data_IF_690208640861
#
_entry.id   IF_690208640861
#
_cell.length_a   1.000
_cell.length_b   1.000
_cell.length_c   1.000
_cell.angle_alpha   90.00
_cell.angle_beta   90.00
_cell.angle_gamma   90.00
#
_symmetry.space_group_name_H-M   'P 1'
#
loop_
_entity.id
_entity.type
_entity.pdbx_description
1 polymer ?
#
# COMPACT_ATOMS: atom_id res chain seq x y z
N UNK A 1 29.88 -31.82 16.16
CA UNK A 1 29.55 -31.15 14.30
C UNK A 1 30.01 -29.83 14.67
N UNK A 2 30.97 -29.10 14.26
CA UNK A 2 30.67 -27.79 14.79
C UNK A 2 29.95 -26.63 14.30
N UNK A 3 29.07 -26.14 14.64
CA UNK A 3 28.24 -24.91 13.76
C UNK A 3 28.96 -23.27 13.17
N UNK A 4 29.36 -23.70 11.94
CA UNK A 4 30.12 -21.99 11.55
C UNK A 4 28.75 -21.12 11.77
N UNK A 5 29.26 -20.19 13.14
CA UNK A 5 28.67 -18.94 13.30
C UNK A 5 28.71 -18.12 11.74
N UNK A 6 27.76 -18.01 11.52
CA UNK A 6 27.93 -17.56 9.74
C UNK A 6 28.22 -15.74 10.41
N UNK A 7 28.74 -14.98 9.61
CA UNK A 7 29.40 -13.83 9.60
C UNK A 7 28.05 -12.94 9.27
N UNK A 8 27.86 -12.38 10.32
CA UNK A 8 26.21 -11.70 9.85
C UNK A 8 26.79 -10.72 9.11
N UNK A 9 26.34 -10.28 7.64
CA UNK A 9 26.99 -9.84 6.89
C UNK A 9 26.43 -7.54 7.63
N UNK A 10 27.24 -7.17 7.50
CA UNK A 10 26.92 -5.79 7.59
C UNK A 10 25.68 -5.28 7.05
N UNK A 11 24.91 -4.31 7.39
CA UNK A 11 23.71 -3.66 6.47
C UNK A 11 24.00 -2.82 5.93
N UNK A 12 23.85 -2.39 4.53
CA UNK A 12 23.98 -1.61 3.51
C UNK A 12 23.26 -0.65 3.39
N UNK A 13 23.29 0.47 4.71
CA UNK A 13 22.40 1.79 4.58
C UNK A 13 22.34 2.46 3.18
N UNK A 14 23.01 2.61 2.33
CA UNK A 14 23.14 3.52 1.21
C UNK A 14 22.51 3.09 0.63
N UNK A 15 21.88 1.52 -0.12
CA UNK A 15 21.11 0.63 -0.88
C UNK A 15 19.71 0.26 -0.02
N UNK A 16 19.39 0.36 0.97
CA UNK A 16 18.23 0.35 2.03
C UNK A 16 17.56 1.60 2.02
N UNK A 17 18.54 3.25 2.26
CA UNK A 17 17.69 4.53 1.63
C UNK A 17 17.24 4.24 0.18
N UNK A 18 18.05 4.00 -0.90
CA UNK A 18 17.62 4.36 -1.89
C UNK A 18 17.22 3.30 -2.77
N UNK A 19 16.75 2.60 -2.27
CA UNK A 19 15.36 1.51 -2.75
C UNK A 19 13.99 1.76 -1.95
N UNK A 20 13.91 2.44 -0.53
CA UNK A 20 13.48 2.99 -0.07
C UNK A 20 12.83 4.70 -0.68
N UNK A 21 13.85 5.51 -1.17
CA UNK A 21 13.50 6.63 -2.30
C UNK A 21 12.50 5.99 -3.34
N UNK A 22 12.99 5.11 -4.03
CA UNK A 22 12.83 4.17 -5.27
C UNK A 22 11.39 4.02 -5.04
N UNK A 23 10.47 2.99 -3.66
CA UNK A 23 9.59 2.99 -3.13
C UNK A 23 8.51 4.20 -3.18
N UNK A 24 9.29 5.42 -2.76
CA UNK A 24 8.57 6.81 -2.08
C UNK A 24 7.99 7.07 -3.80
N UNK A 25 8.65 7.17 -4.18
CA UNK A 25 8.56 7.41 -6.54
C UNK A 25 7.22 6.53 -6.92
N UNK A 26 7.45 5.24 -6.31
CA UNK A 26 6.99 4.38 -7.10
C UNK A 26 5.22 4.36 -6.75
N UNK A 27 5.12 4.62 -5.25
CA UNK A 27 3.76 4.69 -4.54
C UNK A 27 3.04 5.72 -4.89
N UNK A 28 3.91 6.87 -5.38
CA UNK A 28 3.38 7.95 -5.42
C UNK A 28 2.88 8.69 -6.98
N UNK A 29 3.45 7.58 -7.88
CA UNK A 29 2.98 7.35 -9.37
C UNK A 29 1.60 6.83 -9.32
N UNK A 30 1.49 5.85 -8.18
CA UNK A 30 0.01 4.96 -8.26
C UNK A 30 -1.18 5.80 -7.75
N UNK A 31 -0.61 6.79 -6.36
CA UNK A 31 -1.59 7.67 -5.76
C UNK A 31 -1.73 9.09 -6.60
N UNK A 32 -1.00 9.05 -7.29
CA UNK A 32 -1.62 10.35 -7.99
C UNK A 32 -2.80 10.09 -9.03
N UNK A 33 -3.11 8.83 -8.96
CA UNK A 33 -3.96 8.76 -10.26
C UNK A 33 -5.30 8.57 -9.51
N UNK A 34 -6.03 8.52 -8.28
CA UNK A 34 -6.72 9.15 -7.43
C UNK A 34 -6.95 10.24 -7.15
N UNK A 35 -5.68 10.93 -7.06
CA UNK A 35 -5.81 12.40 -6.48
C UNK A 35 -6.10 13.06 -7.75
N UNK A 36 -5.90 12.48 -8.34
CA UNK A 36 -6.57 13.23 -10.37
C UNK A 36 -7.73 13.34 -9.98
N UNK A 37 -8.63 12.34 -9.52
CA UNK A 37 -9.90 12.05 -10.07
C UNK A 37 -11.17 13.67 -9.76
N UNK A 38 -10.76 14.31 -9.39
CA UNK A 38 -11.38 15.66 -9.82
C UNK A 38 -11.47 16.68 -10.75
N UNK A 39 -10.30 16.19 -11.15
CA UNK A 39 -9.85 16.97 -12.52
C UNK A 39 -10.32 16.29 -13.59
N UNK A 40 -9.90 15.16 -13.44
CA UNK A 40 -10.51 13.74 -14.40
C UNK A 40 -12.26 13.69 -14.65
N UNK A 41 -12.79 13.74 -13.69
CA UNK A 41 -14.37 14.25 -12.98
C UNK A 41 -14.87 15.61 -14.27
N UNK A 42 -14.25 16.61 -13.83
CA UNK A 42 -14.57 17.80 -14.26
C UNK A 42 -13.77 18.09 -15.41
N UNK A 43 -12.56 17.47 -16.20
CA UNK A 43 -12.42 18.26 -17.72
C UNK A 43 -12.35 17.27 -18.55
N UNK A 44 -13.15 16.04 -18.27
CA UNK A 44 -13.43 14.94 -19.18
C UNK A 44 -15.07 14.53 -18.95
N UNK A 45 -15.63 14.96 -18.06
CA UNK A 45 -16.97 14.33 -17.30
C UNK A 45 -17.49 13.02 -17.29
N UNK A 46 -15.84 12.41 -16.65
CA UNK A 46 -16.12 10.97 -16.30
C UNK A 46 -17.15 10.92 -15.29
N UNK A 47 -17.98 9.60 -15.30
CA UNK A 47 -18.59 8.94 -14.16
C UNK A 47 -17.72 8.37 -12.76
N UNK A 48 -18.43 8.37 -11.62
CA UNK A 48 -17.39 8.00 -10.73
C UNK A 48 -17.66 6.47 -10.24
N UNK A 49 -18.56 5.72 -11.18
CA UNK A 49 -17.98 4.27 -11.76
C UNK A 49 -16.75 4.30 -12.68
N UNK A 50 -16.72 4.99 -13.84
CA UNK A 50 -15.66 5.48 -14.27
C UNK A 50 -14.51 5.70 -13.71
N UNK A 51 -14.24 6.95 -12.70
CA UNK A 51 -12.57 6.72 -11.47
C UNK A 51 -12.71 5.65 -11.17
N UNK A 52 -14.00 4.86 -10.39
CA UNK A 52 -13.66 3.69 -9.62
C UNK A 52 -13.19 2.56 -10.83
N UNK A 53 -13.09 2.27 -12.21
CA UNK A 53 -12.76 1.74 -13.07
C UNK A 53 -11.35 1.97 -13.26
N UNK A 54 -10.77 3.17 -13.27
CA UNK A 54 -8.81 3.22 -13.21
C UNK A 54 -8.50 3.37 -12.13
N UNK A 55 -9.14 3.40 -11.41
CA UNK A 55 -8.49 2.45 -9.98
C UNK A 55 -8.67 1.01 -9.87
N UNK A 56 -9.50 0.59 -10.42
CA UNK A 56 -9.34 -1.34 -10.23
C UNK A 56 -8.28 -1.83 -11.69
N UNK A 57 -8.33 -1.08 -12.30
CA UNK A 57 -7.87 -1.48 -13.48
C UNK A 57 -6.16 -1.11 -13.46
N UNK A 58 -5.83 -0.40 -12.77
CA UNK A 58 -4.89 0.16 -11.66
C UNK A 58 -4.11 -1.38 -10.96
N UNK A 59 -5.10 -1.26 -9.69
CA UNK A 59 -4.54 -1.89 -8.30
C UNK A 59 -5.05 -3.48 -9.41
N UNK A 60 -5.64 -4.25 -9.86
CA UNK A 60 -5.48 -5.67 -10.27
C UNK A 60 -4.51 -6.15 -11.47
N UNK A 61 -3.71 -4.87 -12.31
CA UNK A 61 -2.56 -5.16 -12.68
C UNK A 61 -1.01 -4.98 -11.58
N UNK A 62 -1.58 -4.21 -10.95
CA UNK A 62 -0.57 -3.99 -9.71
C UNK A 62 -0.66 -5.08 -9.01
N UNK A 63 -1.59 -5.80 -8.72
CA UNK A 63 -1.84 -7.34 -7.73
C UNK A 63 -1.72 -8.43 -7.95
N UNK A 64 -1.93 -8.28 -9.07
CA UNK A 64 -2.30 -9.82 -9.92
C UNK A 64 -1.10 -10.49 -10.23
N UNK A 65 -0.09 -9.51 -10.91
CA UNK A 65 0.83 -9.72 -11.73
C UNK A 65 2.00 -9.97 -10.39
N UNK A 66 1.95 -9.18 -9.32
CA UNK A 66 3.14 -9.53 -8.28
C UNK A 66 3.81 -11.14 -7.95
N UNK A 67 2.41 -12.04 -7.66
CA UNK A 67 2.71 -13.12 -7.13
C UNK A 67 3.22 -13.97 -8.61
N UNK A 68 2.96 -13.76 -9.65
CA UNK A 68 3.61 -13.85 -10.85
C UNK A 68 5.30 -13.43 -11.34
N UNK A 69 5.18 -12.54 -11.18
CA UNK A 69 6.88 -11.81 -11.06
C UNK A 69 7.80 -12.07 -9.58
N UNK A 70 7.22 -12.27 -8.54
CA UNK A 70 8.38 -12.55 -7.29
C UNK A 70 8.43 -14.14 -7.59
N UNK A 71 7.80 -15.44 -8.08
CA UNK A 71 7.76 -17.01 -8.50
C UNK A 71 8.78 -16.59 -9.78
N UNK A 72 8.61 -16.19 -10.57
CA UNK A 72 9.84 -16.07 -11.75
C UNK A 72 10.97 -15.64 -11.66
N UNK A 73 11.31 -14.24 -10.63
CA UNK A 73 12.33 -14.22 -10.24
C UNK A 73 12.58 -15.20 -9.03
N UNK A 74 12.03 -15.65 -8.50
CA UNK A 74 12.54 -16.87 -7.12
C UNK A 74 13.61 -17.73 -8.03
N UNK A 75 13.00 -18.16 -9.54
CA UNK A 75 13.60 -19.57 -9.91
C UNK A 75 14.99 -18.61 -10.64
N UNK A 76 14.46 -17.54 -11.26
CA UNK A 76 15.77 -16.42 -11.87
C UNK A 76 15.87 -15.47 -11.31
N UNK A 77 16.52 -14.90 -10.95
CA UNK A 77 16.90 -13.80 -10.41
C UNK A 77 17.10 -12.79 -11.77
N UNK A 78 16.56 -11.74 -11.56
CA UNK A 78 16.95 -10.81 -12.73
C UNK A 78 16.81 -9.60 -12.61
N UNK A 79 18.23 -8.87 -12.11
CA UNK A 79 18.36 -7.75 -11.07
C UNK A 79 18.36 -6.58 -11.67
N UNK A 80 17.77 -6.26 -13.54
CA UNK A 80 17.22 -5.33 -14.43
C UNK A 80 15.66 -4.83 -14.44
N UNK A 81 14.83 -6.55 -13.95
CA UNK A 81 13.64 -5.78 -13.52
C UNK A 81 13.26 -4.45 -12.69
N UNK A 82 13.79 -4.25 -12.13
CA UNK A 82 13.62 -3.16 -11.17
C UNK A 82 13.59 -1.81 -12.23
N UNK A 83 14.83 -1.57 -13.01
CA UNK A 83 14.60 -0.32 -13.85
C UNK A 83 13.57 -0.33 -14.54
N UNK A 84 13.45 -1.88 -15.33
CA UNK A 84 12.08 -2.06 -16.62
C UNK A 84 10.80 -1.79 -15.81
N UNK A 85 10.64 -1.93 -14.94
CA UNK A 85 9.21 -1.92 -14.02
C UNK A 85 9.20 -0.84 -13.92
N UNK A 86 10.11 0.40 -13.87
CA UNK A 86 10.29 1.96 -13.48
C UNK A 86 9.98 2.53 -14.72
N UNK A 87 10.56 2.10 -15.96
CA UNK A 87 10.57 2.55 -17.18
C UNK A 87 8.66 2.08 -17.67
N UNK A 88 8.39 1.02 -17.37
CA UNK A 88 6.61 0.73 -17.31
C UNK A 88 6.16 2.10 -16.65
N UNK A 89 6.00 2.29 -15.71
CA UNK A 89 5.50 4.00 -14.74
C UNK A 89 5.68 4.57 -15.87
N UNK A 90 6.99 5.04 -16.20
CA UNK A 90 7.30 6.22 -16.70
C UNK A 90 6.39 6.66 -18.16
N UNK A 91 6.15 5.49 -19.10
CA UNK A 91 5.38 5.26 -20.01
C UNK A 91 4.35 5.59 -19.77
N UNK A 92 3.69 4.78 -18.86
CA UNK A 92 2.46 4.85 -17.80
C UNK A 92 2.67 6.74 -18.01
N UNK A 93 2.53 6.95 -17.09
CA UNK A 93 2.36 8.20 -16.83
C UNK A 93 2.75 9.29 -18.06
N UNK A 94 3.80 9.02 -18.85
CA UNK A 94 4.19 9.82 -20.78
C UNK A 94 2.56 9.60 -20.94
N UNK A 95 1.70 8.88 -21.20
CA UNK A 95 0.60 8.45 -21.84
C UNK A 95 -0.46 8.95 -20.94
N UNK A 96 -0.65 9.45 -19.99
CA UNK A 96 -1.72 9.84 -18.76
C UNK A 96 -1.75 11.22 -19.29
N UNK A 97 -0.39 12.00 -19.29
CA UNK A 97 -0.31 13.52 -20.27
C UNK A 97 -0.54 13.78 -21.29
N UNK A 98 -0.94 12.68 -22.34
CA UNK A 98 -1.02 13.21 -23.77
C UNK A 98 -2.85 12.49 -23.98
N UNK A 99 -2.99 11.97 -22.71
CA UNK A 99 -4.55 11.43 -22.77
C UNK A 99 -5.78 11.86 -23.07
N UNK A 100 -6.32 12.72 -24.16
CA UNK A 100 -7.63 13.06 -24.43
C UNK A 100 -9.00 12.36 -24.28
N UNK A 101 -9.25 11.28 -23.83
CA UNK A 101 -9.76 10.25 -23.99
C UNK A 101 -9.62 9.01 -22.75
N UNK A 102 -11.14 8.77 -21.97
CA UNK A 102 -11.36 7.72 -20.75
C UNK A 102 -10.49 6.59 -21.19
N UNK A 103 -10.20 5.78 -22.71
CA UNK A 103 -9.87 4.61 -22.50
C UNK A 103 -8.02 4.65 -22.36
N UNK A 104 -7.72 6.34 -23.13
CA UNK A 104 -6.23 6.08 -22.95
C UNK A 104 -6.16 6.35 -21.29
N UNK A 105 -6.08 6.58 -20.49
CA UNK A 105 -6.35 6.57 -19.15
C UNK A 105 -6.14 5.35 -19.00
N UNK A 106 -6.74 4.24 -19.49
CA UNK A 106 -7.01 2.82 -18.91
C UNK A 106 -5.77 2.49 -19.51
N UNK A 107 -5.35 2.19 -20.23
CA UNK A 107 -4.04 2.11 -21.06
C UNK A 107 -2.85 2.41 -20.58
N UNK A 108 -2.65 3.77 -19.97
CA UNK A 108 -1.66 4.46 -19.11
C UNK A 108 -1.68 3.75 -17.60
N UNK A 109 -2.61 3.84 -17.21
CA UNK A 109 -2.96 2.69 -15.88
C UNK A 109 -2.45 1.21 -15.47
N UNK A 110 -2.66 0.57 -16.77
CA UNK A 110 -1.99 -0.57 -17.33
C UNK A 110 -0.62 -0.51 -17.22
N UNK A 111 0.10 0.59 -17.74
CA UNK A 111 1.89 0.55 -17.71
C UNK A 111 2.19 0.91 -15.86
N UNK A 112 1.05 1.60 -15.12
CA UNK A 112 1.47 1.87 -14.18
C UNK A 112 1.69 0.65 -13.65
N UNK A 113 0.44 -0.35 -13.70
CA UNK A 113 0.12 -1.65 -12.40
C UNK A 113 1.12 -2.73 -12.89
N UNK A 114 1.32 -2.30 -14.26
CA UNK A 114 2.87 -3.76 -14.42
C UNK A 114 3.97 -3.13 -13.76
N UNK A 115 4.36 -2.22 -14.36
CA UNK A 115 5.58 -0.85 -13.30
C UNK A 115 5.75 -1.56 -11.64
N UNK A 116 4.46 -1.29 -10.94
CA UNK A 116 4.34 -1.34 -9.49
C UNK A 116 4.05 -3.23 -9.25
N UNK A 117 3.82 -3.71 -10.61
CA UNK A 117 3.85 -5.81 -9.85
C UNK A 117 4.99 -5.83 -9.96
N UNK A 118 6.11 -5.41 -10.94
CA UNK A 118 7.48 -5.96 -10.92
C UNK A 118 8.26 -4.97 -9.91
N UNK A 119 7.96 -3.67 -9.27
CA UNK A 119 8.68 -3.34 -8.38
C UNK A 119 8.55 -3.47 -7.12
N UNK A 120 7.54 -4.15 -6.72
CA UNK A 120 7.03 -4.56 -4.90
C UNK A 120 7.89 -5.96 -4.64
N UNK A 121 7.97 -7.08 -5.48
CA UNK A 121 8.64 -8.20 -4.92
C UNK A 121 10.04 -8.22 -5.23
N UNK A 122 10.44 -7.36 -6.08
CA UNK A 122 12.22 -7.30 -6.12
C UNK A 122 12.55 -6.04 -5.61
N UNK A 123 11.54 -5.20 -4.99
CA UNK A 123 12.12 -4.27 -4.06
C UNK A 123 12.50 -4.64 -2.40
N UNK A 124 11.29 -5.17 -2.32
CA UNK A 124 11.36 -5.72 -1.14
C UNK A 124 12.47 -7.27 -1.08
N UNK A 125 13.00 -7.59 -2.03
CA UNK A 125 13.81 -8.71 -1.98
C UNK A 125 15.46 -8.20 -1.81
N UNK A 126 15.61 -6.73 -2.56
CA UNK A 126 16.56 -6.11 -2.24
C UNK A 126 16.97 -5.48 -0.92
N UNK A 127 15.75 -4.95 -0.36
CA UNK A 127 15.60 -4.47 0.62
C UNK A 127 15.74 -5.51 2.16
N UNK A 128 15.55 -6.63 2.01
CA UNK A 128 16.15 -7.84 2.56
C UNK A 128 17.79 -7.97 2.36
N UNK A 129 17.75 -7.72 1.07
CA UNK A 129 19.49 -8.53 0.77
C UNK A 129 20.48 -7.45 1.56
N UNK A 130 20.21 -6.32 1.99
CA UNK A 130 20.62 -5.25 1.70
C UNK A 130 20.61 -4.63 3.38
N UNK A 131 19.40 -5.50 4.10
CA UNK A 131 19.53 -5.91 5.52
C UNK A 131 20.43 -6.37 6.53
N UNK A 132 21.43 -7.03 6.30
CA UNK A 132 22.40 -7.72 6.72
C UNK A 132 21.70 -8.53 8.39
N UNK A 133 22.07 -7.54 9.38
CA UNK A 133 21.56 -7.90 10.75
C UNK A 133 20.04 -7.38 10.98
N UNK A 134 20.03 -6.14 10.29
CA UNK A 134 18.83 -5.45 10.39
C UNK A 134 17.46 -5.52 10.01
N UNK A 135 16.92 -6.46 9.47
CA UNK A 135 15.77 -7.07 8.59
C UNK A 135 14.86 -6.10 9.04
N UNK A 136 14.26 -5.81 10.46
CA UNK A 136 13.13 -5.08 10.36
C UNK A 136 13.61 -3.83 10.42
N UNK A 137 14.83 -2.84 10.34
CA UNK A 137 14.84 -1.69 10.29
C UNK A 137 15.51 -1.00 8.47
N UNK A 138 15.27 -2.57 7.67
CA UNK A 138 15.31 -2.19 6.29
C UNK A 138 13.97 -2.44 6.16
N UNK A 139 12.96 -3.57 6.58
CA UNK A 139 11.32 -3.28 6.23
C UNK A 139 10.69 -2.16 5.99
N UNK A 140 11.54 -1.68 7.95
CA UNK A 140 10.46 -0.28 8.27
C UNK A 140 11.01 0.85 7.00
N UNK A 141 11.93 1.04 6.87
CA UNK A 141 12.77 2.30 5.83
C UNK A 141 12.25 2.19 4.32
N UNK A 142 12.55 0.56 3.96
CA UNK A 142 11.43 0.06 2.60
C UNK A 142 9.54 0.60 2.74
N UNK A 143 8.33 0.32 3.64
CA UNK A 143 7.14 0.64 4.03
C UNK A 143 7.44 2.26 3.92
N UNK A 144 7.85 2.92 4.97
CA UNK A 144 7.92 4.43 4.85
C UNK A 144 8.07 4.83 3.97
N UNK A 145 8.80 4.60 3.01
CA UNK A 145 9.15 4.86 1.39
C UNK A 145 7.87 5.12 0.77
N UNK A 146 7.17 3.37 0.74
CA UNK A 146 6.00 3.54 -0.04
C UNK A 146 4.82 4.71 0.53
N UNK A 147 4.61 4.25 1.96
CA UNK A 147 3.63 4.58 2.54
C UNK A 147 3.97 6.73 2.27
N UNK A 148 5.10 7.18 2.74
CA UNK A 148 5.14 8.79 2.45
C UNK A 148 5.14 8.57 0.97
N UNK A 149 5.02 8.06 -0.57
CA UNK A 149 5.01 8.24 -1.36
C UNK A 149 3.53 8.85 -1.79
N UNK A 150 2.39 7.69 -1.51
CA UNK A 150 1.13 7.48 -1.22
C UNK A 150 0.95 8.80 -0.61
N UNK A 151 1.09 9.19 0.36
CA UNK A 151 1.02 10.41 1.40
C UNK A 151 1.00 11.63 0.49
N UNK A 152 1.87 11.58 0.06
CA UNK A 152 2.41 12.87 -0.63
C UNK A 152 1.60 13.44 -2.00
N UNK A 153 1.16 12.34 -2.65
CA UNK A 153 0.29 12.17 -3.63
C UNK A 153 -1.12 13.69 -3.80
N UNK A 154 -1.84 13.76 -2.60
CA UNK A 154 -2.74 14.34 -2.98
C UNK A 154 -2.06 15.94 -2.72
N UNK A 155 -0.95 16.32 -2.12
CA UNK A 155 -0.15 17.35 -2.38
C UNK A 155 0.36 17.64 -3.69
N UNK A 156 1.16 16.55 -4.56
CA UNK A 156 1.15 16.84 -5.68
C UNK A 156 -0.03 17.06 -6.29
N UNK A 157 -1.08 16.45 -5.93
CA UNK A 157 -2.17 16.76 -7.15
C UNK A 157 -2.62 18.63 -6.87
N UNK A 158 -2.85 18.88 -5.60
CA UNK A 158 -3.39 20.67 -5.16
C UNK A 158 -2.21 21.68 -5.75
N UNK A 159 -1.52 21.20 -6.06
CA UNK A 159 -0.21 21.75 -6.22
C UNK A 159 0.54 22.38 -7.25
N UNK A 160 0.26 20.69 -8.18
CA UNK A 160 1.40 20.55 -9.54
C UNK A 160 0.04 20.46 -10.51
N UNK A 161 -0.97 19.25 -10.11
CA UNK A 161 -1.77 19.12 -11.16
C UNK A 161 -2.55 19.35 -11.32
N UNK A 162 -3.63 19.58 -10.42
CA UNK A 162 -4.60 21.06 -10.36
C UNK A 162 -4.49 22.49 -10.89
N UNK A 163 -3.08 23.39 -10.69
CA UNK A 163 -2.88 24.30 -11.48
C UNK A 163 -2.44 24.31 -12.28
N UNK A 164 -1.87 22.93 -13.08
CA UNK A 164 -1.16 22.73 -14.87
C UNK A 164 -1.96 22.61 -15.16
N UNK A 165 -3.25 21.29 -14.56
CA UNK A 165 -3.90 20.57 -15.75
C UNK A 165 -2.95 19.17 -15.72
N UNK A 166 -3.38 18.33 -16.67
CA UNK A 166 -2.63 17.25 -17.07
C UNK A 166 -1.08 17.35 -17.27
N UNK A 167 -0.44 18.45 -17.93
CA UNK A 167 1.00 18.66 -17.96
C UNK A 167 1.40 18.85 -16.60
N UNK A 168 0.80 19.05 -15.29
CA UNK A 168 1.49 18.89 -14.12
C UNK A 168 1.88 17.92 -13.51
N UNK A 169 1.80 16.30 -14.47
CA UNK A 169 2.07 15.04 -14.22
C UNK A 169 3.55 15.17 -14.77
N UNK A 170 3.76 16.20 -15.74
CA UNK A 170 5.44 16.00 -16.54
C UNK A 170 6.23 16.54 -15.12
N UNK A 171 5.68 16.76 -14.10
CA UNK A 171 7.13 17.15 -12.87
C UNK A 171 7.12 15.92 -12.23
N UNK A 172 6.34 14.88 -12.00
CA UNK A 172 6.14 13.57 -11.52
C UNK A 172 7.81 12.50 -12.50
N UNK A 173 7.64 13.27 -13.82
CA UNK A 173 8.18 12.14 -14.62
C UNK A 173 9.94 12.46 -14.42
N UNK A 174 10.18 13.59 -13.28
CA UNK A 174 11.68 14.20 -13.57
C UNK A 174 11.87 13.31 -12.29
N UNK A 175 11.20 13.23 -11.04
CA UNK A 175 11.37 12.06 -10.26
C UNK A 175 11.36 10.54 -10.73
N UNK A 176 10.49 10.31 -11.66
CA UNK A 176 10.53 8.69 -12.60
C UNK A 176 12.37 8.64 -13.31
N UNK A 177 12.58 9.91 -13.60
CA UNK A 177 13.63 8.90 -14.05
C UNK A 177 15.05 9.21 -12.88
N UNK A 178 14.79 9.94 -12.29
CA UNK A 178 15.62 10.27 -10.86
C UNK A 178 15.42 8.51 -10.38
N UNK A 179 14.18 7.91 -10.39
CA UNK A 179 14.08 6.70 -9.76
C UNK A 179 14.63 5.47 -10.59
N UNK A 180 14.72 5.23 -11.98
CA UNK A 180 15.26 4.84 -12.74
C UNK A 180 16.78 4.88 -12.28
N UNK A 181 17.65 5.92 -12.94
CA UNK A 181 19.02 6.11 -12.28
C UNK A 181 19.17 5.61 -11.05
N UNK A 182 18.40 5.38 -10.13
CA UNK A 182 18.86 4.88 -8.69
C UNK A 182 18.62 3.66 -8.90
N UNK A 183 17.68 2.91 -9.73
CA UNK A 183 17.40 1.28 -9.53
C UNK A 183 18.33 0.49 -10.59
N UNK A 184 18.85 1.56 -11.73
CA UNK A 184 19.45 1.14 -12.39
C UNK A 184 21.22 0.68 -11.50
N UNK A 185 21.57 1.77 -10.63
CA UNK A 185 22.70 1.32 -9.44
C UNK A 185 22.36 0.89 -8.66
N UNK A 186 20.76 0.32 -8.02
CA UNK A 186 20.84 -0.74 -7.04
C UNK A 186 20.95 -2.10 -8.18
N UNK A 187 20.21 -2.17 -8.94
CA UNK A 187 20.42 -3.35 -10.27
C UNK A 187 22.05 -4.00 -10.80
N UNK A 188 23.09 -3.13 -10.70
CA UNK A 188 24.28 -3.35 -10.52
C UNK A 188 24.99 -3.90 -9.31
N UNK A 189 24.39 -3.60 -8.16
CA UNK A 189 25.00 -3.58 -6.79
C UNK A 189 24.39 -5.14 -6.18
N UNK A 190 22.80 -5.10 -6.83
CA UNK A 190 22.08 -6.86 -6.82
C UNK A 190 22.58 -8.01 -7.64
N UNK A 191 23.25 -7.24 -8.95
CA UNK A 191 23.86 -8.62 -9.71
C UNK A 191 24.77 -8.85 -9.04
N UNK A 192 25.89 -7.87 -8.15
CA UNK A 192 26.94 -8.51 -7.79
C UNK A 192 26.99 -9.03 -6.67
N UNK A 193 25.98 -9.02 -6.05
CA UNK A 193 25.37 -9.55 -4.65
C UNK A 193 24.80 -11.48 -4.70
N UNK A 194 24.38 -11.49 -5.90
CA UNK A 194 23.77 -12.79 -6.73
C UNK A 194 25.03 -13.58 -7.39
N UNK A 195 25.76 -13.11 -8.10
CA UNK A 195 27.13 -13.66 -8.55
C UNK A 195 28.02 -14.06 -7.29
N UNK A 196 27.87 -13.10 -5.99
CA UNK A 196 28.94 -13.96 -4.69
C UNK A 196 27.80 -14.60 -4.37
N UNK A 197 26.70 -14.74 -3.59
CA UNK A 197 25.93 -16.14 -3.44
C UNK A 197 25.73 -17.24 -4.35
N UNK A 198 26.30 -17.23 -5.32
CA UNK A 198 26.18 -18.23 -6.18
C UNK A 198 27.61 -19.28 -5.73
N UNK A 199 28.57 -18.16 -5.06
CA UNK A 199 30.24 -18.79 -4.95
C UNK A 199 29.90 -19.68 -3.14
N UNK A 200 28.52 -19.39 -2.17
CA UNK A 200 28.83 -19.70 -1.25
C UNK A 200 27.45 -20.26 -1.16
N UNK A 201 27.26 -21.58 -0.22
CA UNK A 201 26.07 -22.63 -0.60
C UNK A 201 25.66 -23.21 1.03
N UNK A 202 24.89 -22.16 1.29
CA UNK A 202 24.18 -21.77 2.63
C UNK A 202 22.45 -21.87 2.73
N UNK A 203 22.32 -22.53 3.01
CA UNK A 203 20.26 -22.79 3.17
C UNK A 203 19.66 -22.21 4.80
N UNK A 204 18.98 -21.58 5.60
CA UNK A 204 18.37 -20.86 6.00
C UNK A 204 16.85 -21.52 6.53
N UNK A 205 16.75 -21.66 7.89
CA UNK A 205 15.89 -21.82 8.30
C UNK A 205 15.02 -21.08 9.53
N UNK A 206 13.65 -20.65 9.24
CA UNK A 206 12.88 -19.33 10.65
C UNK A 206 12.20 -20.27 10.81
N UNK A 207 11.73 -19.89 12.83
CA UNK A 207 11.29 -20.42 13.66
C UNK A 207 9.87 -19.61 13.98
N UNK A 208 8.45 -20.14 14.43
CA UNK A 208 7.71 -19.49 14.65
C UNK A 208 7.18 -19.37 16.48
N UNK A 209 6.33 -17.65 16.14
CA UNK A 209 5.78 -17.62 17.64
C UNK A 209 5.21 -17.83 17.89
N UNK A 210 4.03 -18.27 17.37
CA UNK A 210 2.70 -18.65 17.76
C UNK A 210 2.44 -19.97 18.27
N UNK A 211 1.33 -20.15 19.40
CA UNK A 211 0.99 -21.95 19.77
C UNK A 211 0.90 -22.57 18.74
N UNK A 212 0.65 -23.71 18.83
CA UNK A 212 0.48 -24.63 18.13
C UNK A 212 -0.88 -24.91 17.57
N UNK A 213 -1.26 -24.39 16.70
CA UNK A 213 -2.63 -24.47 16.45
C UNK A 213 -3.09 -25.44 15.34
N UNK A 214 -4.40 -25.81 15.05
CA UNK A 214 -4.94 -26.77 15.03
C UNK A 214 -4.93 -26.40 13.39
N UNK A 215 -5.42 -27.43 12.28
CA UNK A 215 -5.20 -26.86 10.55
C UNK A 215 -6.42 -26.24 10.62
N UNK A 216 -7.68 -26.03 11.62
CA UNK A 216 -8.78 -25.63 11.39
C UNK A 216 -9.08 -24.01 12.13
N UNK A 217 -8.33 -24.21 13.04
CA UNK A 217 -7.78 -22.49 13.60
C UNK A 217 -7.23 -21.72 12.89
N UNK A 218 -5.92 -22.60 11.80
CA UNK A 218 -5.29 -21.72 11.22
C UNK A 218 -5.93 -21.34 9.85
N UNK A 219 -7.07 -22.25 9.58
CA UNK A 219 -8.06 -21.49 8.39
C UNK A 219 -9.23 -20.47 9.22
N UNK A 220 -9.56 -20.74 10.48
CA UNK A 220 -10.30 -19.67 10.83
C UNK A 220 -9.53 -18.29 10.74
N UNK A 221 -8.43 -18.71 11.37
CA UNK A 221 -7.72 -17.03 11.72
C UNK A 221 -7.42 -16.88 10.24
N UNK A 222 -6.89 -17.17 9.61
CA UNK A 222 -6.83 -16.74 7.87
C UNK A 222 -8.17 -16.21 7.15
N UNK A 223 -8.91 -16.35 7.27
CA UNK A 223 -10.52 -15.93 7.17
C UNK A 223 -10.50 -14.57 7.47
N UNK A 224 -10.29 -14.85 9.10
CA UNK A 224 -10.79 -13.52 9.57
C UNK A 224 -10.49 -12.43 9.23
N UNK A 225 -8.28 -12.80 8.90
CA UNK A 225 -7.74 -11.99 8.61
C UNK A 225 -7.93 -11.27 7.08
N UNK A 226 -8.41 -11.62 6.37
CA UNK A 226 -8.55 -11.75 5.35
C UNK A 226 -10.19 -10.74 5.11
N UNK A 227 -11.52 -11.10 6.07
CA UNK A 227 -12.46 -10.21 6.10
C UNK A 227 -12.10 -8.53 6.57
N UNK A 228 -10.50 -8.75 7.90
CA UNK A 228 -10.25 -7.67 8.10
C UNK A 228 -9.32 -6.75 7.00
N UNK A 229 -8.53 -7.42 6.37
CA UNK A 229 -8.22 -7.06 5.19
C UNK A 229 -9.28 -5.61 3.66
N UNK A 230 -10.23 -6.83 4.01
CA UNK A 230 -11.47 -6.86 3.15
C UNK A 230 -11.96 -4.97 3.51
N UNK A 231 -12.92 -4.81 4.79
CA UNK A 231 -13.51 -3.98 5.61
C UNK A 231 -12.33 -2.52 5.73
N UNK A 232 -11.59 -2.80 6.26
CA UNK A 232 -10.20 -1.48 5.73
C UNK A 232 -10.15 -1.60 4.62
N UNK A 233 -9.58 -1.83 3.69
CA UNK A 233 -9.13 -1.52 2.58
C UNK A 233 -10.52 -0.98 1.80
N UNK A 234 -12.28 -1.24 2.00
CA UNK A 234 -12.64 -0.27 1.22
C UNK A 234 -13.19 0.42 1.76
N UNK A 235 -12.90 0.55 3.47
CA UNK A 235 -12.96 2.09 4.28
C UNK A 235 -12.07 2.85 3.44
N UNK A 236 -10.66 2.61 3.72
CA UNK A 236 -9.72 3.38 2.87
C UNK A 236 -9.37 3.86 1.50
N UNK A 237 -10.01 3.16 0.70
CA UNK A 237 -10.21 3.34 -0.71
C UNK A 237 -11.41 4.30 -0.64
N UNK A 238 -12.61 4.58 -0.14
CA UNK A 238 -13.32 5.28 -0.02
C UNK A 238 -13.15 6.84 0.48
N UNK A 239 -12.32 6.94 1.41
CA UNK A 239 -11.23 8.29 2.44
C UNK A 239 -10.52 8.68 0.78
N UNK A 240 -9.76 7.79 0.41
CA UNK A 240 -8.60 8.37 -0.62
C UNK A 240 -8.85 8.60 -2.12
N UNK A 241 -10.20 7.98 -2.18
CA UNK A 241 -10.86 7.84 -3.98
C UNK A 241 -11.51 8.65 -3.54
N UNK A 242 -12.31 8.96 -2.97
CA UNK A 242 -14.20 9.84 -3.31
C UNK A 242 -14.18 10.65 -2.18
N UNK A 243 -13.26 10.42 -1.06
CA UNK A 243 -14.13 11.62 0.40
C UNK A 243 -13.68 13.27 0.24
N UNK A 244 -12.92 13.36 -0.97
CA UNK A 244 -13.06 14.82 -1.28
C UNK A 244 -13.92 15.23 -1.94
N UNK A 245 -14.56 14.47 -2.86
CA UNK A 245 -16.26 14.87 -3.29
C UNK A 245 -16.97 15.09 -2.48
N UNK A 246 -16.99 14.19 -1.19
CA UNK A 246 -17.86 14.55 -0.21
C UNK A 246 -17.49 15.83 0.42
N UNK A 247 -16.40 16.40 0.78
CA UNK A 247 -16.05 17.47 1.14
C UNK A 247 -16.40 18.84 0.54
N UNK A 248 -16.52 18.47 -0.97
CA UNK A 248 -16.58 19.35 -2.22
C UNK A 248 -18.49 19.28 -1.82
N UNK A 249 -19.24 18.79 -1.88
CA UNK A 249 -20.70 18.89 -1.64
C UNK A 249 -21.22 18.85 -0.45
N UNK A 250 -20.55 18.14 0.63
CA UNK A 250 -21.34 18.59 2.40
C UNK A 250 -20.64 19.86 2.54
N UNK A 251 -19.51 20.18 2.73
CA UNK A 251 -18.69 21.49 3.22
C UNK A 251 -18.85 22.83 2.05
N UNK A 252 -18.79 22.89 0.69
CA UNK A 252 -18.64 23.45 -0.39
C UNK A 252 -16.96 23.92 -0.43
N UNK A 253 -16.06 22.89 -0.07
CA UNK A 253 -14.64 23.28 0.05
C UNK A 253 -14.23 22.91 -1.10
N UNK A 254 -13.08 23.61 -1.71
CA UNK A 254 -12.27 23.63 -2.63
C UNK A 254 -11.43 22.50 -2.84
N UNK A 255 -11.29 22.03 -4.45
CA UNK A 255 -10.34 20.78 -4.32
C UNK A 255 -9.32 20.50 -4.07
N UNK A 256 -8.52 21.76 -3.85
CA UNK A 256 -7.29 21.63 -3.55
C UNK A 256 -7.31 21.69 -1.54
N UNK A 257 -8.34 22.20 -0.83
CA UNK A 257 -8.43 21.78 -0.03
C UNK A 257 -8.96 20.76 1.01
N UNK A 258 -9.54 19.91 -0.19
CA UNK A 258 -9.95 18.71 0.19
C UNK A 258 -8.41 17.80 0.06
N UNK A 259 -7.95 17.72 -1.02
CA UNK A 259 -6.73 17.32 -1.01
C UNK A 259 -5.96 16.99 -0.03
N UNK A 260 -5.59 18.12 1.11
CA UNK A 260 -4.91 18.58 1.77
C UNK A 260 -5.54 17.53 2.75
N UNK A 261 -6.72 17.86 3.42
CA UNK A 261 -7.37 16.88 3.95
C UNK A 261 -6.86 14.90 4.22
N UNK A 262 -7.18 15.06 2.44
CA UNK A 262 -6.78 13.56 2.40
C UNK A 262 -5.42 13.21 2.43
N UNK A 263 -4.45 14.04 2.22
CA UNK A 263 -2.76 14.30 2.70
C UNK A 263 -2.23 14.06 3.92
N UNK A 264 -3.58 14.65 5.43
CA UNK A 264 -3.22 14.74 6.76
C UNK A 264 -3.75 13.10 7.00
N UNK A 265 -5.08 12.48 6.31
CA UNK A 265 -5.23 11.29 6.53
C UNK A 265 -3.96 10.21 6.52
N UNK A 266 -3.65 10.24 5.43
CA UNK A 266 -2.51 9.74 4.94
C UNK A 266 -1.36 9.43 5.46
N UNK A 267 -1.08 10.94 5.43
CA UNK A 267 0.39 11.58 6.55
C UNK A 267 0.65 10.61 7.93
N UNK A 268 -0.81 10.78 8.61
CA UNK A 268 -0.64 9.87 10.06
C UNK A 268 -1.08 8.09 9.92
N UNK A 269 -1.42 8.04 8.74
CA UNK A 269 -1.47 6.93 8.30
C UNK A 269 -0.20 6.15 8.35
N UNK A 270 0.72 6.88 7.90
CA UNK A 270 2.53 6.79 8.06
C UNK A 270 2.87 6.05 9.50
N UNK A 271 2.26 7.39 9.98
CA UNK A 271 3.07 7.14 11.66
C UNK A 271 2.20 6.18 12.38
N UNK A 272 1.03 5.76 12.22
CA UNK A 272 0.45 4.96 12.51
C UNK A 272 1.06 3.08 12.04
N UNK A 273 1.83 3.19 10.98
CA UNK A 273 2.58 1.75 10.53
C UNK A 273 3.77 2.17 11.01
N UNK A 274 4.67 2.86 10.93
CA UNK A 274 5.61 3.36 11.98
C UNK A 274 6.11 3.01 13.19
N UNK A 275 4.50 3.17 13.47
CA UNK A 275 4.23 2.58 15.51
C UNK A 275 3.98 1.32 15.26
N UNK A 276 3.52 0.39 14.56
CA UNK A 276 2.75 -0.62 14.50
C UNK A 276 3.49 -2.22 14.67
N UNK A 277 5.04 -1.93 14.29
CA UNK A 277 5.67 -2.67 14.51
C UNK A 277 6.15 -3.06 16.04
N UNK A 278 6.82 -1.88 16.25
CA UNK A 278 7.21 -1.90 17.70
C UNK A 278 6.08 -2.13 19.12
N UNK A 279 4.79 -1.25 18.53
CA UNK A 279 3.99 -1.83 19.49
C UNK A 279 3.53 -3.22 19.65
N UNK A 280 3.44 -4.12 18.33
CA UNK A 280 2.96 -5.40 18.32
C UNK A 280 4.12 -5.90 18.96
N UNK A 281 5.28 -5.80 18.70
CA UNK A 281 6.26 -6.88 19.54
C UNK A 281 6.48 -5.92 21.02
N UNK A 282 5.51 -5.59 21.74
CA UNK A 282 5.76 -5.04 23.17
C UNK A 282 4.33 -5.57 23.61
N UNK A 283 3.45 -5.34 22.77
CA UNK A 283 1.80 -5.64 23.51
C UNK A 283 1.23 -6.81 22.68
N UNK A 284 2.15 -7.43 21.76
CA UNK A 284 1.51 -8.75 21.42
C UNK A 284 0.33 -8.24 19.97
N UNK A 285 0.58 -9.21 19.13
CA UNK A 285 0.03 -8.93 17.36
C UNK A 285 -1.18 -8.46 17.53
N UNK A 286 -1.99 -9.42 18.49
CA UNK A 286 -3.41 -9.82 18.31
C UNK A 286 -4.01 -8.31 18.56
N UNK A 287 -3.94 -7.79 20.02
CA UNK A 287 -3.72 -6.54 20.93
C UNK A 287 -3.90 -5.32 20.30
N UNK A 288 -2.69 -5.23 19.09
CA UNK A 288 -2.36 -4.33 18.44
C UNK A 288 -3.61 -4.52 16.94
N UNK A 289 -3.68 -5.39 16.66
CA UNK A 289 -4.51 -5.92 15.65
C UNK A 289 -6.06 -5.39 16.04
N UNK A 290 -6.76 -6.03 17.10
CA UNK A 290 -7.55 -5.01 17.88
C UNK A 290 -8.06 -3.84 18.13
N UNK A 291 -6.67 -2.98 18.59
CA UNK A 291 -6.46 -1.37 19.04
C UNK A 291 -7.08 -0.58 17.73
N UNK A 292 -6.28 -1.46 16.32
CA UNK A 292 -6.35 -0.54 15.10
C UNK A 292 -7.68 -0.72 14.46
N UNK A 293 -8.80 -1.52 14.68
CA UNK A 293 -9.75 -1.92 14.03
C UNK A 293 -10.97 -1.99 14.85
N UNK A 294 -10.90 -1.54 16.24
CA UNK A 294 -11.91 -1.78 17.02
C UNK A 294 -11.90 -0.11 17.51
N UNK A 295 -10.96 0.37 17.98
CA UNK A 295 -10.69 1.93 18.19
C UNK A 295 -11.20 2.65 17.22
N UNK A 296 -10.87 2.82 16.01
CA UNK A 296 -11.50 3.56 14.85
C UNK A 296 -12.85 3.80 14.68
N UNK A 297 -13.78 2.61 14.82
CA UNK A 297 -14.91 2.60 14.22
C UNK A 297 -15.65 3.42 15.04
N UNK A 298 -15.83 4.37 15.92
CA UNK A 298 -16.95 5.63 16.19
C UNK A 298 -16.37 6.53 15.93
N UNK A 299 -15.02 6.49 15.29
CA UNK A 299 -14.58 7.80 14.64
C UNK A 299 -15.23 7.85 13.19
N UNK A 300 -15.33 6.41 12.54
CA UNK A 300 -15.50 6.16 11.43
C UNK A 300 -17.05 6.83 11.07
N UNK A 301 -17.52 5.78 12.17
CA UNK A 301 -19.23 6.05 12.07
C UNK A 301 -19.87 7.51 12.21
N UNK A 302 -18.93 8.30 12.99
CA UNK A 302 -19.29 9.40 13.45
C UNK A 302 -19.09 10.65 12.36
N UNK A 303 -17.71 10.28 11.67
CA UNK A 303 -17.54 11.10 10.38
C UNK A 303 -18.34 11.95 9.25
N UNK A 304 -19.40 11.20 9.32
CA UNK A 304 -20.06 11.73 8.12
C UNK A 304 -21.08 12.62 9.05
N UNK A 305 -21.18 12.62 10.07
CA UNK A 305 -22.23 13.80 11.07
C UNK A 305 -21.83 14.37 11.65
N UNK A 306 -20.62 14.90 11.53
CA UNK A 306 -19.61 16.20 12.44
C UNK A 306 -19.24 17.31 11.45
N UNK A 307 -19.52 18.59 11.86
CA UNK A 307 -18.79 19.71 11.70
C UNK A 307 -17.74 19.59 10.81
N UNK A 308 -16.98 20.54 10.08
CA UNK A 308 -16.11 20.58 9.31
C UNK A 308 -14.65 21.17 10.52
N UNK A 309 -14.47 21.41 11.10
CA UNK A 309 -13.59 21.92 12.26
C UNK A 309 -13.34 20.63 12.56
N UNK A 310 -14.26 19.45 13.01
CA UNK A 310 -14.01 18.33 13.41
C UNK A 310 -13.28 17.14 12.31
N UNK A 311 -13.63 17.32 11.36
CA UNK A 311 -13.23 16.46 10.48
C UNK A 311 -12.00 16.38 10.49
N UNK A 312 -11.22 17.26 10.27
CA UNK A 312 -9.57 16.89 10.37
C UNK A 312 -8.75 16.47 11.50
N UNK A 313 -9.43 16.80 12.90
CA UNK A 313 -9.07 15.90 14.10
C UNK A 313 -9.67 14.36 13.33
N UNK A 314 -10.45 14.05 13.10
CA UNK A 314 -11.03 12.72 12.70
C UNK A 314 -10.52 11.90 11.64
N UNK A 315 -9.48 12.44 10.76
CA UNK A 315 -9.23 11.91 9.83
C UNK A 315 -7.30 11.81 10.44
N UNK A 316 -7.41 12.14 11.40
CA UNK A 316 -6.03 12.13 12.21
C UNK A 316 -6.23 11.14 12.69
N UNK A 317 -6.97 11.00 13.82
CA UNK A 317 -7.07 9.71 14.67
C UNK A 317 -7.26 8.34 13.78
N UNK A 318 -8.09 8.37 12.78
CA UNK A 318 -9.07 7.46 11.60
C UNK A 318 -7.45 6.73 11.15
N UNK A 319 -6.90 7.52 10.14
CA UNK A 319 -5.66 7.55 9.70
C UNK A 319 -4.71 7.13 10.65
N UNK A 320 -4.25 7.16 11.79
CA UNK A 320 -3.49 6.40 12.33
C UNK A 320 -3.86 5.40 12.97
N UNK A 321 -5.00 5.59 13.57
CA UNK A 321 -5.65 3.77 14.00
C UNK A 321 -5.24 3.06 12.78
N UNK A 322 -6.08 3.00 11.91
CA UNK A 322 -6.29 2.08 11.04
C UNK A 322 -5.10 1.53 10.20
N UNK A 323 -3.78 2.42 10.45
CA UNK A 323 -2.72 1.93 9.63
C UNK A 323 -1.76 1.24 10.32
N UNK A 324 -1.85 1.50 11.75
CA UNK A 324 -1.36 0.53 13.01
C UNK A 324 -1.21 -0.98 12.30
N UNK A 325 -2.33 -1.65 12.07
CA UNK A 325 -2.16 -2.88 11.84
C UNK A 325 -1.69 -3.04 10.48
N UNK A 326 -1.44 -2.38 9.69
CA UNK A 326 -0.82 -2.72 8.30
C UNK A 326 0.25 -3.83 8.26
N UNK A 327 1.07 -3.57 8.63
CA UNK A 327 2.05 -4.23 8.66
C UNK A 327 2.01 -5.90 9.55
N UNK A 328 1.86 -5.39 10.71
CA UNK A 328 1.37 -6.76 11.82
C UNK A 328 0.20 -7.37 11.38
N UNK A 329 -0.76 -7.35 10.40
CA UNK A 329 -1.74 -8.24 9.97
C UNK A 329 -0.53 -9.11 8.99
N UNK A 330 -0.12 -8.47 8.33
CA UNK A 330 1.21 -9.15 7.28
C UNK A 330 2.08 -10.23 8.01
N UNK A 331 2.33 -10.04 9.37
CA UNK A 331 3.23 -10.80 10.12
C UNK A 331 3.01 -11.85 10.52
N UNK A 332 1.65 -11.46 11.12
CA UNK A 332 0.83 -12.53 11.89
C UNK A 332 0.32 -13.54 10.97
N UNK A 333 -0.37 -13.08 9.72
CA UNK A 333 -0.09 -13.75 8.86
C UNK A 333 0.74 -14.99 8.26
N UNK A 334 2.18 -14.62 8.00
CA UNK A 334 3.48 -15.13 8.10
C UNK A 334 3.74 -16.35 9.35
N UNK A 335 3.15 -16.04 10.30
CA UNK A 335 3.52 -16.74 11.98
C UNK A 335 2.54 -17.81 11.55
N UNK A 336 1.15 -17.88 11.53
CA UNK A 336 0.25 -18.51 10.89
C UNK A 336 0.54 -19.64 10.26
N UNK A 337 1.46 -19.02 9.57
CA UNK A 337 1.98 -20.71 8.49
C UNK A 337 3.47 -20.14 7.90
N UNK A 338 4.39 -20.70 8.41
CA UNK A 338 5.81 -20.24 8.77
C UNK A 338 6.52 -20.63 7.44
N UNK A 339 5.79 -22.13 6.97
CA UNK A 339 6.31 -22.80 5.84
C UNK A 339 5.89 -21.69 4.84
N UNK A 340 5.14 -21.10 4.48
CA UNK A 340 4.88 -20.23 3.23
C UNK A 340 5.14 -18.78 3.26
N UNK A 341 5.71 -18.38 3.81
CA UNK A 341 6.26 -17.06 4.58
C UNK A 341 5.62 -15.78 3.03
N UNK A 342 6.65 -16.17 2.30
CA UNK A 342 6.05 -15.84 0.97
C UNK A 342 4.82 -15.71 0.22
N UNK A 343 3.99 -16.65 0.40
CA UNK A 343 2.62 -16.84 0.35
C UNK A 343 1.81 -15.93 1.24
N UNK A 344 1.62 -15.84 2.31
CA UNK A 344 0.94 -15.23 3.19
C UNK A 344 1.16 -13.84 3.24
N UNK A 345 2.50 -13.38 2.91
CA UNK A 345 2.73 -12.05 2.62
C UNK A 345 1.93 -11.38 1.11
N UNK A 346 2.51 -11.70 0.31
CA UNK A 346 1.66 -12.03 -1.24
C UNK A 346 -0.10 -11.98 -1.01
N UNK A 347 -0.44 -13.38 -0.32
CA UNK A 347 -1.94 -13.12 -0.38
C UNK A 347 -2.34 -11.93 0.72
N UNK A 348 -1.93 -11.43 1.67
CA UNK A 348 -2.52 -10.67 2.42
C UNK A 348 -2.09 -8.82 1.74
N UNK A 349 -0.72 -8.82 1.26
CA UNK A 349 -1.18 -7.41 0.61
C UNK A 349 -1.81 -7.72 -1.04
N UNK A 350 -1.72 -8.82 -1.19
CA UNK A 350 -2.38 -8.91 -2.81
C UNK A 350 -4.01 -8.73 -2.67
N UNK A 351 -4.31 -9.52 -1.66
CA UNK A 351 -5.75 -9.43 -1.20
C UNK A 351 -6.10 -8.20 -0.67
N UNK A 352 -5.68 -7.25 -0.24
CA UNK A 352 -5.51 -5.81 0.66
C UNK A 352 -6.12 -4.85 -0.93
N UNK A 353 -4.98 -4.82 -2.18
CA UNK A 353 -4.83 -4.13 -3.02
C UNK A 353 -6.27 -4.75 -4.58
N UNK A 354 -6.16 -6.07 -4.39
CA UNK A 354 -7.20 -6.50 -4.86
C UNK A 354 -8.96 -5.54 -4.37
N UNK A 355 -9.31 -6.00 -2.83
CA UNK A 355 -10.43 -5.14 -2.49
C UNK A 355 -10.52 -4.19 -2.55
N UNK A 356 -9.54 -3.17 -2.33
CA UNK A 356 -9.25 -2.00 -2.67
C UNK A 356 -9.84 -1.63 -4.10
N UNK A 357 -9.88 -2.42 -5.13
CA UNK A 357 -9.98 -2.31 -6.66
C UNK A 357 -11.42 -2.28 -6.89
N UNK A 358 -11.67 -3.58 -6.32
CA UNK A 358 -13.18 -3.93 -6.02
C UNK A 358 -14.18 -2.78 -5.34
N UNK A 359 -13.54 -2.39 -4.20
CA UNK A 359 -13.89 -1.24 -3.38
C UNK A 359 -14.28 -0.04 -4.35
N UNK A 360 -13.07 0.10 -5.05
CA UNK A 360 -13.22 1.56 -5.75
C UNK A 360 -14.66 1.60 -6.50
N UNK A 361 -14.53 0.52 -8.09
CA UNK A 361 -15.75 -0.03 -8.71
C UNK A 361 -16.99 0.33 -7.86
N UNK A 362 -17.10 -0.65 -6.88
CA UNK A 362 -18.69 -0.83 -6.19
C UNK A 362 -18.79 0.59 -5.45
N UNK A 363 -18.25 0.92 -4.73
CA UNK A 363 -17.93 2.78 -4.10
C UNK A 363 -18.60 4.15 -5.01
N UNK A 364 -17.59 3.62 -6.59
CA UNK A 364 -18.00 4.64 -7.66
C UNK A 364 -19.61 4.19 -7.96
N UNK A 365 -19.87 2.92 -8.37
CA UNK A 365 -21.62 2.61 -8.54
C UNK A 365 -22.14 3.54 -7.56
N UNK A 366 -22.16 2.99 -6.21
CA UNK A 366 -23.23 3.32 -5.20
C UNK A 366 -23.32 4.62 -5.22
N UNK A 367 -22.23 5.75 -5.32
CA UNK A 367 -22.44 7.16 -5.09
C UNK A 367 -22.72 7.43 -7.05
N UNK A 368 -22.82 6.86 -8.08
CA UNK A 368 -24.15 7.39 -8.81
C UNK A 368 -25.11 6.98 -8.92
N UNK A 369 -25.51 5.97 -8.63
CA UNK A 369 -26.63 5.48 -8.02
C UNK A 369 -27.85 6.12 -6.90
N UNK A 370 -26.60 5.61 -5.77
CA UNK A 370 -27.10 6.69 -4.09
C UNK A 370 -27.01 8.18 -3.80
N UNK A 371 -26.17 8.48 -4.79
CA UNK A 371 -25.32 10.06 -4.35
C UNK A 371 -24.51 9.36 -3.24
N UNK A 372 -23.41 10.32 -2.81
CA UNK A 372 -22.08 10.27 -2.19
C UNK A 372 -22.75 10.01 -0.69
N UNK A 373 -23.98 11.05 -0.38
CA UNK A 373 -24.07 10.97 1.28
C UNK A 373 -24.38 9.61 1.58
N UNK A 374 -25.03 8.95 0.95
CA UNK A 374 -25.52 7.39 1.09
C UNK A 374 -24.34 6.46 1.51
N UNK A 375 -23.45 6.57 -0.04
CA UNK A 375 -22.15 5.91 -0.15
C UNK A 375 -21.45 5.79 1.09
N UNK A 376 -20.86 7.54 2.12
CA UNK A 376 -20.71 7.32 2.87
C UNK A 376 -20.72 7.16 4.15
N UNK A 377 -22.01 7.08 4.42
CA UNK A 377 -22.67 6.36 5.78
C UNK A 377 -22.94 4.57 5.34
N UNK A 378 -22.95 4.13 4.41
CA UNK A 378 -22.96 2.89 3.87
C UNK A 378 -21.22 2.15 4.58
N UNK A 379 -20.76 2.81 3.69
CA UNK A 379 -19.20 2.28 3.86
C UNK A 379 -18.44 2.66 5.42
N UNK A 380 -18.81 3.79 5.95
CA UNK A 380 -19.08 3.83 7.35
C UNK A 380 -19.42 2.56 8.26
N UNK A 381 -20.07 2.10 7.60
CA UNK A 381 -21.33 1.12 8.71
C UNK A 381 -20.65 -0.40 8.49
N UNK A 382 -20.09 -0.37 7.21
CA UNK A 382 -19.63 -1.19 6.77
C UNK A 382 -18.02 -1.57 8.21
N UNK A 383 -17.21 -0.42 8.55
CA UNK A 383 -16.38 -0.95 9.65
C UNK A 383 -16.91 -1.59 10.73
N UNK A 384 -17.89 -2.23 11.23
CA UNK A 384 -18.74 -2.92 12.27
C UNK A 384 -17.71 -4.50 11.39
N UNK A 385 -17.87 -4.46 10.68
CA UNK A 385 -17.29 -5.85 9.98
C UNK A 385 -15.53 -6.27 10.92
N UNK A 386 -14.91 -4.85 10.75
CA UNK A 386 -13.76 -4.91 11.78
C UNK A 386 -13.68 -5.61 12.85
N UNK A 387 -14.86 -5.50 13.46
CA UNK A 387 -15.26 -6.59 15.02
C UNK A 387 -14.84 -8.27 14.51
N UNK A 388 -14.94 -8.54 13.72
CA UNK A 388 -14.23 -10.25 13.55
C UNK A 388 -13.05 -10.35 13.90
N UNK A 389 -11.96 -9.22 14.41
CA UNK A 389 -11.24 -9.41 14.66
C UNK A 389 -11.29 -9.98 15.78
N UNK A 390 -11.75 -9.80 16.84
CA UNK A 390 -11.75 -10.67 17.86
C UNK A 390 -12.08 -11.86 18.04
N UNK A 391 -12.15 -12.41 17.34
CA UNK A 391 -12.08 -13.89 17.04
C UNK A 391 -10.84 -14.62 16.86
N UNK A 392 -9.95 -13.80 16.33
CA UNK A 392 -8.15 -14.33 16.70
C UNK A 392 -7.72 -14.67 17.55
N UNK A 393 -6.99 -15.84 17.41
CA UNK A 393 -6.22 -16.40 18.40
C UNK A 393 -5.46 -15.78 19.27
N UNK A 394 -5.29 -15.73 20.36
CA UNK A 394 -4.14 -15.09 20.72
C UNK A 394 -2.47 -15.23 21.12
N UNK A 395 -1.80 -14.60 20.93
CA UNK A 395 -0.52 -14.74 20.84
C UNK A 395 0.41 -15.24 22.26
N UNK A 396 1.05 -15.80 21.90
CA UNK A 396 2.08 -16.11 23.08
C UNK A 396 2.64 -14.76 23.44
N UNK A 397 2.07 -14.10 24.27
CA UNK A 397 2.61 -12.63 25.08
C UNK A 397 4.06 -13.37 25.57
N UNK A 398 5.28 -12.98 25.71
CA UNK A 398 6.03 -13.93 26.10
C UNK A 398 6.06 -14.16 28.16
N UNK A 399 5.85 -14.88 28.27
CA UNK A 399 6.20 -15.26 29.63
C UNK A 399 7.92 -15.18 29.88
#
# INVERSE_FOLDING_TARGET
MSATIEKQSNPVYPIMVAIGICHLINDTMQAVIPAMFPLLERDLGLTFTQLGMISFVLNIFASLLQPAVGFMTDKKPFPYALPIGMVSSFIGLSLLILSGQYWMILVSVIFLGIGSAIFHPEGSRVSFMAAGNKRGLAQSIYQVGGNSGQALAPLLSAFLILPFGMNGVAYILIFTSIGIFLLTKISMWYKRQLDAEKKSNIKKVLVSSLPPLTKNQVKAALIVLLLLIFARSFYVTNITNFYVFYLIEQYGMSVERGQLFIFVFMAFGVVGTFFGGPLSDRFGRKNIILLSVIAPIPFCLALPFIPLPAVLLFLIIIGMLIMISFTVTVVYAQELVPSKIGTMAGLTIGVAFGMGAIGSIVIGKLIDEMGIHFTMNAVSVLTLLLLVALLLPRDRVGD
#
